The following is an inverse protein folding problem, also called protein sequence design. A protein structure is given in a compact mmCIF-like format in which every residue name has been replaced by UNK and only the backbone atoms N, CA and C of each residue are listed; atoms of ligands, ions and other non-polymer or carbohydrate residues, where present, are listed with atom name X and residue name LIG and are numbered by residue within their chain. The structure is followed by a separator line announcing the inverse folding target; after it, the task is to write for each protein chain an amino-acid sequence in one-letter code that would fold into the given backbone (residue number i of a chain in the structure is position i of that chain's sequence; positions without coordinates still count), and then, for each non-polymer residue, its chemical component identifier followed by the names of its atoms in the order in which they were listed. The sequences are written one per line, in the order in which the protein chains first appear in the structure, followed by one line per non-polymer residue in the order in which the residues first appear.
data_IF_234701008937
#
_entry.id   IF_234701008937
#
_cell.length_a   1.000
_cell.length_b   1.000
_cell.length_c   1.000
_cell.angle_alpha   90.00
_cell.angle_beta   90.00
_cell.angle_gamma   90.00
#
_symmetry.space_group_name_H-M   'P 1'
#
loop_
_entity.id
_entity.type
_entity.pdbx_description
1 polymer ?
#
# COMPACT_ATOMS: atom_id res chain seq x y z
N UNK A 1 -14.16 17.97 -1.93
CA UNK A 1 -14.19 17.06 -0.83
C UNK A 1 -13.41 15.69 -1.22
N UNK A 2 -11.80 15.44 -0.61
CA UNK A 2 -11.20 13.77 -1.17
C UNK A 2 -12.04 12.70 -0.17
N UNK A 3 -13.05 12.24 -0.76
CA UNK A 3 -13.49 11.23 0.04
C UNK A 3 -12.71 10.13 0.61
N UNK A 4 -11.30 10.11 0.38
CA UNK A 4 -10.36 9.63 1.18
C UNK A 4 -9.43 9.54 2.31
N UNK A 5 -9.41 11.19 2.30
CA UNK A 5 -8.34 11.67 2.97
C UNK A 5 -8.45 11.07 4.60
N UNK A 6 -9.90 11.55 5.33
CA UNK A 6 -10.29 10.95 6.64
C UNK A 6 -10.10 10.12 6.87
N UNK A 7 -10.26 8.58 6.02
CA UNK A 7 -9.70 7.44 5.77
C UNK A 7 -8.25 7.17 6.13
N UNK A 8 -7.29 7.81 5.07
CA UNK A 8 -5.82 7.71 5.37
C UNK A 8 -5.52 8.86 6.21
N UNK A 9 -6.43 9.68 6.97
CA UNK A 9 -5.80 10.58 8.41
C UNK A 9 -6.00 9.14 9.71
N UNK A 10 -6.74 8.41 9.69
CA UNK A 10 -7.48 7.35 10.35
C UNK A 10 -6.50 6.17 10.39
N UNK A 11 -5.56 5.90 9.32
CA UNK A 11 -4.69 5.03 9.20
C UNK A 11 -3.29 5.76 9.64
N UNK A 12 -3.14 6.70 9.09
CA UNK A 12 -2.16 7.75 9.63
C UNK A 12 -1.60 7.57 11.19
N UNK A 13 -2.75 7.91 11.71
CA UNK A 13 -2.89 7.73 13.12
C UNK A 13 -2.58 6.28 14.13
N UNK A 14 -3.21 5.88 13.14
CA UNK A 14 -2.90 4.28 13.87
C UNK A 14 -1.56 3.71 13.59
N UNK A 15 -1.04 3.87 12.56
CA UNK A 15 0.43 3.43 12.31
C UNK A 15 1.47 4.15 13.15
N UNK A 16 0.84 5.21 13.28
CA UNK A 16 1.91 6.27 13.89
C UNK A 16 1.74 6.17 15.55
N UNK A 17 0.64 5.66 16.05
CA UNK A 17 0.30 4.90 17.89
C UNK A 17 0.54 3.50 17.67
N UNK A 18 0.90 3.17 17.22
CA UNK A 18 1.99 1.83 16.76
C UNK A 18 3.16 1.63 16.79
N UNK A 19 3.65 2.98 16.76
CA UNK A 19 5.28 3.13 16.69
C UNK A 19 6.00 2.97 15.36
N UNK A 20 5.04 3.19 14.46
CA UNK A 20 5.41 2.83 13.10
C UNK A 20 5.85 4.97 12.04
N UNK A 21 7.30 4.76 11.92
CA UNK A 21 7.32 5.75 11.17
C UNK A 21 6.61 6.44 10.05
N UNK A 22 5.83 7.00 9.36
CA UNK A 22 5.31 7.25 8.03
C UNK A 22 5.94 7.79 7.45
N UNK A 23 6.32 7.21 6.44
CA UNK A 23 7.81 7.68 5.42
C UNK A 23 6.96 8.60 4.66
N UNK A 24 5.53 8.39 4.13
CA UNK A 24 5.56 9.36 2.91
C UNK A 24 3.74 8.94 2.87
N UNK A 25 3.19 9.73 2.83
CA UNK A 25 1.55 10.02 2.51
C UNK A 25 1.28 10.16 0.81
N UNK A 26 0.19 10.06 0.30
CA UNK A 26 -0.18 10.20 -0.90
C UNK A 26 1.06 10.41 -2.14
N UNK A 27 2.18 9.35 -2.34
CA UNK A 27 3.41 9.15 -2.55
C UNK A 27 2.87 8.73 -3.80
N UNK A 28 3.30 9.96 -4.70
CA UNK A 28 3.01 9.75 -6.42
C UNK A 28 4.07 9.96 -7.10
N UNK A 29 4.03 8.78 -8.37
CA UNK A 29 4.80 8.66 -9.64
C UNK A 29 4.17 8.56 -10.51
N UNK A 30 4.81 8.66 -11.99
CA UNK A 30 4.22 8.65 -13.22
C UNK A 30 3.46 7.39 -13.66
N UNK A 31 3.74 6.27 -12.69
CA UNK A 31 2.87 4.97 -12.82
C UNK A 31 1.44 4.90 -11.91
N UNK A 32 1.49 5.93 -11.16
CA UNK A 32 0.14 5.46 -10.01
C UNK A 32 0.58 6.23 -8.63
N UNK A 33 -0.20 6.10 -7.46
CA UNK A 33 0.30 6.38 -6.03
C UNK A 33 0.26 5.44 -5.05
N UNK A 34 0.80 5.75 -3.98
CA UNK A 34 0.91 4.65 -2.60
C UNK A 34 0.45 5.47 -1.86
N UNK A 35 -0.84 5.45 -0.96
CA UNK A 35 -1.77 6.15 0.18
C UNK A 35 -0.77 6.13 0.86
N UNK A 36 -0.36 5.33 1.80
CA UNK A 36 0.77 5.50 2.83
C UNK A 36 2.25 4.26 2.47
N UNK A 37 3.30 5.36 2.81
CA UNK A 37 4.78 4.40 2.69
C UNK A 37 5.35 4.32 4.39
N UNK A 38 4.88 3.31 5.45
CA UNK A 38 5.96 3.82 6.38
C UNK A 38 6.52 2.16 7.01
N UNK A 39 7.51 2.75 7.72
CA UNK A 39 8.19 1.82 8.54
C UNK A 39 8.11 1.43 9.77
N UNK A 40 7.56 -0.18 9.72
CA UNK A 40 7.36 -0.41 11.32
C UNK A 40 8.41 -1.38 11.74
N UNK A 41 9.11 -1.19 12.77
CA UNK A 41 10.53 -2.15 13.15
C UNK A 41 11.47 -1.98 12.08
N UNK A 42 11.64 -3.20 11.48
CA UNK A 42 11.90 -3.59 9.88
C UNK A 42 11.03 -4.25 9.08
N UNK A 43 9.93 -3.41 9.04
CA UNK A 43 8.87 -3.69 7.74
C UNK A 43 8.88 -2.68 7.10
N UNK A 44 9.00 -2.60 5.51
CA UNK A 44 8.63 -1.55 5.07
C UNK A 44 7.15 -1.84 4.95
N UNK A 45 6.21 -1.00 4.92
CA UNK A 45 4.60 -1.35 4.54
C UNK A 45 4.34 -0.22 3.21
N UNK A 46 3.73 -0.79 2.02
CA UNK A 46 3.34 0.00 1.02
C UNK A 46 1.58 -0.31 1.09
N UNK A 47 0.76 0.54 1.61
CA UNK A 47 -0.08 0.46 2.05
C UNK A 47 -1.86 1.68 1.05
N UNK A 48 -2.35 0.18 0.64
CA UNK A 48 -3.87 1.00 0.16
C UNK A 48 -4.89 1.44 0.80
N UNK A 49 -5.27 2.42 0.70
CA UNK A 49 -6.26 2.97 1.99
C UNK A 49 -7.91 3.03 1.21
N UNK A 50 -8.85 2.21 1.65
CA UNK A 50 -10.17 1.97 1.35
C UNK A 50 -11.17 2.65 2.33
N UNK A 51 -11.89 3.26 2.19
CA UNK A 51 -12.90 3.49 2.66
C UNK A 51 -14.14 2.43 2.59
N UNK A 52 -14.97 1.44 3.97
CA UNK A 52 -15.74 0.94 3.04
C UNK A 52 -17.32 1.47 2.85
N UNK A 53 -17.51 0.77 1.37
CA UNK A 53 -19.12 0.95 0.47
C UNK A 53 -19.49 -0.54 1.01
N UNK A 54 -20.52 -1.13 1.49
CA UNK A 54 -21.23 -1.83 2.70
C UNK A 54 -20.85 -3.38 1.78
N UNK A 55 -20.35 -3.57 0.74
CA UNK A 55 -20.08 -4.68 -0.15
C UNK A 55 -18.95 -5.53 -0.85
N UNK A 56 -18.26 -5.45 0.12
CA UNK A 56 -16.93 -6.38 -0.42
C UNK A 56 -16.47 -7.88 0.13
N UNK A 57 -17.22 -8.67 -0.23
CA UNK A 57 -17.39 -10.01 -0.21
C UNK A 57 -15.82 -10.79 -0.67
N UNK A 58 -15.15 -11.99 -0.11
CA UNK A 58 -14.14 -11.76 0.13
C UNK A 58 -13.47 -12.92 -1.31
N UNK A 59 -13.78 -12.75 -2.18
CA UNK A 59 -13.16 -12.89 -3.44
C UNK A 59 -12.76 -11.80 -4.63
N UNK A 60 -12.71 -10.76 -3.67
CA UNK A 60 -12.00 -9.53 -4.16
C UNK A 60 -10.71 -9.60 -4.96
N UNK A 61 -11.22 -9.45 -6.75
CA UNK A 61 -10.41 -9.65 -7.88
C UNK A 61 -9.17 -8.69 -7.63
N UNK A 62 -8.32 -8.70 -6.92
CA UNK A 62 -7.23 -7.82 -6.93
C UNK A 62 -7.01 -7.70 -8.36
N UNK A 63 -7.11 -6.19 -8.49
CA UNK A 63 -7.08 -5.72 -10.27
C UNK A 63 -5.68 -5.62 -10.28
N UNK A 64 -5.05 -6.65 -11.15
CA UNK A 64 -3.45 -6.82 -11.61
C UNK A 64 -3.09 -5.81 -12.00
N UNK A 65 -3.92 -4.48 -12.62
CA UNK A 65 -3.56 -2.98 -13.55
C UNK A 65 -3.30 -2.59 -12.09
N UNK A 66 -3.96 -2.39 -11.11
CA UNK A 66 -3.44 -1.33 -9.51
C UNK A 66 -2.44 -2.21 -9.12
N UNK A 67 -2.42 -3.93 -8.73
CA UNK A 67 -0.97 -3.46 -8.22
C UNK A 67 -0.08 -3.25 -9.11
N UNK A 68 -0.06 -3.87 -10.32
CA UNK A 68 1.59 -3.25 -10.77
C UNK A 68 1.19 -1.95 -11.39
N UNK A 69 0.43 -0.69 -10.98
CA UNK A 69 0.93 0.16 -10.78
C UNK A 69 1.63 0.65 -9.70
N UNK A 70 0.67 0.16 -8.30
CA UNK A 70 1.45 -0.14 -6.73
C UNK A 70 3.22 -0.25 -6.76
N UNK A 71 3.37 -1.75 -7.67
CA UNK A 71 4.53 -2.11 -7.24
C UNK A 71 5.68 -0.81 -8.68
N UNK A 72 4.98 -0.75 -9.59
CA UNK A 72 6.21 0.24 -10.29
C UNK A 72 6.58 1.47 -9.46
N UNK A 73 5.31 1.94 -8.77
CA UNK A 73 5.36 3.11 -7.79
C UNK A 73 6.36 2.97 -6.84
N UNK A 74 6.06 1.83 -6.49
CA UNK A 74 7.07 1.09 -5.23
C UNK A 74 8.46 1.06 -5.50
N UNK A 75 8.34 0.90 -6.92
CA UNK A 75 10.14 0.43 -7.34
C UNK A 75 11.31 1.93 -7.62
N UNK A 76 9.86 3.05 -7.92
CA UNK A 76 10.18 4.32 -8.02
C UNK A 76 10.63 5.24 -6.19
N UNK A 77 9.78 4.18 -5.60
CA UNK A 77 9.95 5.00 -4.07
C UNK A 77 11.45 4.30 -3.78
N UNK A 78 11.88 2.92 -3.76
CA UNK A 78 13.04 2.33 -3.59
C UNK A 78 14.12 3.30 -4.49
N UNK A 79 13.85 3.78 -5.63
CA UNK A 79 14.95 4.43 -6.38
C UNK A 79 15.49 5.79 -5.84
N UNK A 80 13.94 6.47 -5.50
CA UNK A 80 15.00 7.41 -4.54
C UNK A 80 15.26 7.20 -3.47
N UNK A 81 14.66 6.63 -2.48
CA UNK A 81 15.07 6.09 -1.15
C UNK A 81 15.88 5.12 -1.26
N UNK A 82 17.14 4.50 -1.74
CA UNK A 82 17.53 3.35 -1.41
C UNK A 82 17.73 2.95 -0.31
N UNK A 83 18.03 3.79 0.76
CA UNK A 83 17.99 2.94 1.68
C UNK A 83 17.04 2.05 2.48
N UNK A 84 15.79 2.00 1.54
CA UNK A 84 14.71 0.98 2.29
C UNK A 84 14.47 -0.44 1.43
N UNK A 85 15.79 -0.58 0.72
CA UNK A 85 15.90 -1.68 0.14
C UNK A 85 15.69 -2.98 0.14
N UNK A 86 16.77 -3.19 1.56
CA UNK A 86 17.14 -3.90 1.85
C UNK A 86 15.83 -4.69 3.06
N UNK A 87 14.69 -3.42 3.10
CA UNK A 87 13.71 -4.36 3.75
C UNK A 87 12.84 -4.77 3.74
N UNK A 88 12.45 -5.88 4.68
CA UNK A 88 11.07 -6.74 4.02
C UNK A 88 10.52 -5.74 3.97
N UNK A 89 9.23 -6.38 2.63
CA UNK A 89 8.66 -5.07 2.30
C UNK A 89 6.90 -5.87 2.10
N UNK A 90 6.12 -5.23 2.89
CA UNK A 90 4.45 -6.05 2.85
C UNK A 90 3.57 -5.08 2.19
N UNK A 91 2.69 -5.46 1.11
CA UNK A 91 1.81 -4.75 0.35
C UNK A 91 0.57 -4.92 1.08
N UNK A 92 -0.19 -3.86 1.60
CA UNK A 92 -1.47 -4.35 2.55
C UNK A 92 -2.47 -3.59 1.62
N UNK A 93 -3.53 -3.69 2.46
CA UNK A 93 -4.98 -3.17 1.54
C UNK A 93 -5.58 -2.69 3.23
N UNK A 94 -5.68 -1.23 3.36
CA UNK A 94 -6.25 -1.46 5.07
C UNK A 94 -7.46 -0.75 4.70
N UNK A 95 -8.67 -1.26 5.20
CA UNK A 95 -10.34 -0.97 4.94
C UNK A 95 -10.49 -0.64 5.95
N UNK A 96 -11.29 0.94 6.44
CA UNK A 96 -11.69 1.82 7.12
C UNK A 96 -13.49 1.33 7.28
N UNK A 97 -13.60 1.09 8.85
CA UNK A 97 -15.24 1.22 8.64
C UNK A 97 -15.58 1.70 10.01
N UNK A 98 -16.15 2.65 10.31
CA UNK A 98 -16.49 3.77 11.44
C UNK A 98 -14.55 3.68 11.98
N UNK A 99 -14.59 3.59 13.23
CA UNK A 99 -12.93 3.60 14.10
C UNK A 99 -12.12 2.11 13.67
N UNK A 100 -12.73 1.45 13.12
CA UNK A 100 -12.18 -0.08 12.77
C UNK A 100 -11.23 -0.26 11.70
N UNK A 101 -10.36 -0.78 11.58
CA UNK A 101 -8.94 -0.83 10.28
C UNK A 101 -9.07 -2.04 10.38
N UNK A 102 -9.15 -2.84 8.79
CA UNK A 102 -9.01 -4.66 8.76
C UNK A 102 -8.29 -4.22 7.56
N UNK A 103 -7.28 -5.57 8.19
CA UNK A 103 -5.80 -5.06 7.40
C UNK A 103 -5.57 -6.82 6.23
N UNK A 104 -5.20 -6.51 5.34
CA UNK A 104 -5.64 -8.03 4.09
C UNK A 104 -4.11 -7.37 3.41
N UNK A 105 -3.28 -8.41 3.42
CA UNK A 105 -2.27 -8.67 2.34
C UNK A 105 -2.57 -8.47 0.66
N UNK A 106 -2.20 -7.61 0.13
CA UNK A 106 -2.13 -8.18 -1.39
C UNK A 106 -1.41 -8.62 -1.90
N UNK A 107 -1.77 -10.20 -2.42
CA UNK A 107 -1.75 -10.98 -2.75
C UNK A 107 -0.99 -11.39 -4.32
N UNK A 108 0.36 -10.82 -4.27
CA UNK A 108 1.32 -10.24 -5.56
C UNK A 108 1.09 -11.76 -6.67
N UNK A 109 0.52 -12.76 -5.81
CA UNK A 109 1.06 -14.09 -6.62
C UNK A 109 -0.05 -14.35 -7.34
N UNK A 110 -1.16 -14.23 -7.04
CA UNK A 110 -1.98 -13.61 -8.26
C UNK A 110 -1.71 -13.39 -9.86
N UNK A 111 -0.63 -12.38 -9.69
CA UNK A 111 -0.27 -11.19 -10.47
C UNK A 111 1.06 -11.12 -11.07
N UNK A 112 1.60 -12.61 -10.79
CA UNK A 112 2.96 -13.02 -10.84
C UNK A 112 3.95 -13.18 -12.38
N UNK A 113 2.70 -13.56 -13.11
CA UNK A 113 2.88 -13.42 -14.46
C UNK A 113 2.75 -12.19 -15.25
N UNK A 114 2.76 -11.08 -14.64
CA UNK A 114 2.69 -9.83 -14.71
C UNK A 114 4.00 -9.20 -14.43
N UNK A 115 4.23 -9.39 -12.70
CA UNK A 115 5.51 -9.57 -12.32
C UNK A 115 6.54 -9.67 -13.00
N UNK A 116 7.03 -10.97 -13.29
CA UNK A 116 7.94 -11.59 -13.72
C UNK A 116 8.47 -10.81 -15.23
N UNK A 117 7.58 -10.11 -15.94
CA UNK A 117 7.83 -9.30 -16.56
C UNK A 117 8.70 -7.95 -16.67
N UNK A 118 8.31 -7.55 -15.64
CA UNK A 118 9.19 -6.71 -14.99
C UNK A 118 10.00 -6.17 -14.13
N UNK A 119 10.55 -8.09 -13.77
CA UNK A 119 12.10 -8.32 -13.27
C UNK A 119 13.23 -8.34 -14.58
N UNK A 120 12.85 -7.53 -16.27
CA UNK A 120 14.05 -7.67 -16.56
C UNK A 120 15.40 -7.43 -16.34
N UNK A 121 15.71 -7.93 -15.14
CA UNK A 121 16.94 -8.17 -14.70
C UNK A 121 16.92 -9.92 -14.23
#
# INVERSE_FOLDING_TARGET
MNKGKPFEDLVFQFLTLKGCEVLARNYRSRYGEIDIVALCRNKLLIVEVKGSFKNENPASRVDCTKVRRIYKTYLRFLSEFPKYRDFETFFLTASVKGEKINWSPVVLEDCIETLQRLSGF
#
